data_IF_784522514434
#
_entry.id   IF_784522514434
#
_cell.length_a   1.000
_cell.length_b   1.000
_cell.length_c   1.000
_cell.angle_alpha   90.00
_cell.angle_beta   90.00
_cell.angle_gamma   90.00
#
_symmetry.space_group_name_H-M   'P 1'
#
loop_
_entity.id
_entity.type
_entity.pdbx_description
1 polymer ?
#
# COMPACT_ATOMS: atom_id res chain seq x y z
N UNK A 1 -13.66 21.77 22.76
CA UNK A 1 -12.87 21.27 21.70
C UNK A 1 -13.83 20.82 20.19
N UNK A 2 -14.91 19.57 20.39
CA UNK A 2 -15.43 19.15 19.37
C UNK A 2 -16.20 20.07 18.29
N UNK A 3 -16.78 21.36 18.96
CA UNK A 3 -17.95 22.15 18.78
C UNK A 3 -16.85 23.01 18.07
N UNK A 4 -16.14 23.57 18.36
CA UNK A 4 -14.74 24.75 17.77
C UNK A 4 -13.92 23.77 16.47
N UNK A 5 -13.98 22.85 16.88
CA UNK A 5 -13.31 21.83 15.18
C UNK A 5 -14.49 21.67 14.21
N UNK A 6 -16.10 21.46 14.73
CA UNK A 6 -16.83 21.85 13.44
C UNK A 6 -17.11 22.91 12.73
N UNK A 7 -17.21 24.11 13.80
CA UNK A 7 -17.24 25.60 13.50
C UNK A 7 -16.22 25.73 12.34
N UNK A 8 -15.24 25.16 13.09
CA UNK A 8 -13.87 25.99 12.37
C UNK A 8 -13.62 25.24 11.17
N UNK A 9 -14.05 23.85 10.96
CA UNK A 9 -13.81 23.01 9.58
C UNK A 9 -14.95 23.49 8.85
N UNK A 10 -15.84 23.14 9.26
CA UNK A 10 -17.73 24.02 8.19
C UNK A 10 -16.99 25.31 7.68
N UNK A 11 -16.80 26.40 8.61
CA UNK A 11 -16.45 27.71 8.01
C UNK A 11 -14.97 28.01 7.20
N UNK A 12 -14.26 27.36 7.56
CA UNK A 12 -13.23 27.31 6.64
C UNK A 12 -13.08 26.53 5.47
N UNK A 13 -13.81 25.11 5.33
CA UNK A 13 -14.08 24.19 4.25
C UNK A 13 -15.02 24.37 3.71
N UNK A 14 -16.11 24.66 4.11
CA UNK A 14 -17.72 24.43 3.66
C UNK A 14 -17.72 26.26 3.06
N UNK A 15 -16.84 27.10 3.23
CA UNK A 15 -16.39 28.24 2.51
C UNK A 15 -15.76 27.97 1.08
N UNK A 16 -16.91 27.21 0.32
CA UNK A 16 -16.14 26.62 -1.32
C UNK A 16 -17.17 27.37 -1.95
N UNK A 17 -17.97 28.69 -1.41
CA UNK A 17 -17.73 29.86 -2.31
C UNK A 17 -17.23 31.06 -2.97
N UNK A 18 -15.89 30.84 -1.44
CA UNK A 18 -14.98 31.94 -1.44
C UNK A 18 -13.50 31.54 -1.23
N UNK A 19 -13.23 30.45 -2.13
CA UNK A 19 -11.46 30.07 -1.75
C UNK A 19 -10.39 31.39 -1.45
N UNK A 20 -11.12 32.13 -0.90
CA UNK A 20 -9.66 33.35 -0.47
C UNK A 20 -9.06 32.98 0.47
N UNK A 21 -9.83 32.33 1.75
CA UNK A 21 -8.89 32.37 2.83
C UNK A 21 -7.97 31.55 2.78
N UNK A 22 -8.10 30.09 2.35
CA UNK A 22 -7.44 28.65 2.55
C UNK A 22 -6.15 29.18 2.10
N UNK A 23 -5.96 29.69 0.96
CA UNK A 23 -5.12 30.58 -0.02
C UNK A 23 -3.43 30.78 0.50
N UNK A 24 -4.06 31.79 1.92
CA UNK A 24 -3.71 32.49 2.73
C UNK A 24 -3.32 31.72 4.41
N UNK A 25 -3.64 30.84 4.27
CA UNK A 25 -3.62 30.03 5.86
C UNK A 25 -2.34 28.89 5.73
N UNK A 26 -1.39 29.08 6.82
CA UNK A 26 -0.22 28.48 6.79
C UNK A 26 -0.20 27.10 6.72
N UNK A 27 0.93 26.22 6.25
CA UNK A 27 1.20 24.75 6.46
C UNK A 27 1.02 23.95 7.59
N UNK A 28 1.24 25.12 8.75
CA UNK A 28 1.24 24.62 10.15
C UNK A 28 0.03 23.95 10.31
N UNK A 29 -0.85 24.84 10.15
CA UNK A 29 -2.71 24.86 10.40
C UNK A 29 -3.32 23.69 9.60
N UNK A 30 -2.67 23.39 8.13
CA UNK A 30 -3.22 21.87 8.15
C UNK A 30 -2.91 21.07 8.15
N UNK A 31 -2.08 20.82 9.02
CA UNK A 31 -0.71 19.61 9.79
C UNK A 31 -1.32 19.63 11.16
N UNK A 32 -2.01 20.43 11.83
CA UNK A 32 -2.45 20.46 13.21
C UNK A 32 -3.75 20.06 12.98
N UNK A 33 -4.40 20.83 12.14
CA UNK A 33 -6.22 19.80 11.54
C UNK A 33 -5.75 18.41 11.67
N UNK A 34 -4.85 18.24 10.26
CA UNK A 34 -4.83 16.54 10.39
C UNK A 34 -4.52 16.09 12.10
N UNK A 35 -3.59 16.25 12.61
CA UNK A 35 -3.02 15.30 14.29
C UNK A 35 -4.60 15.81 14.78
N UNK A 36 -5.08 16.51 14.97
CA UNK A 36 -6.66 17.03 15.21
C UNK A 36 -8.23 15.83 15.12
N UNK A 37 -7.96 15.60 13.70
CA UNK A 37 -8.77 14.49 13.05
C UNK A 37 -8.56 13.13 13.14
N UNK A 38 -7.25 13.14 13.37
CA UNK A 38 -6.92 11.62 13.81
C UNK A 38 -7.28 11.34 15.44
N UNK A 39 -6.99 11.99 16.54
CA UNK A 39 -6.93 12.02 17.82
C UNK A 39 -9.05 11.89 17.93
N UNK A 40 -9.57 12.76 16.85
CA UNK A 40 -10.91 12.96 17.51
C UNK A 40 -12.26 12.91 16.05
N UNK A 41 -11.95 12.71 15.00
CA UNK A 41 -12.96 12.70 13.76
C UNK A 41 -11.94 11.61 12.42
N UNK A 42 -11.37 10.76 12.85
CA UNK A 42 -10.55 9.73 12.05
C UNK A 42 -11.61 9.67 10.67
N UNK A 43 -13.08 9.23 10.90
CA UNK A 43 -13.53 9.19 9.55
C UNK A 43 -13.76 9.97 8.44
N UNK A 44 -13.15 11.43 8.47
CA UNK A 44 -12.71 12.58 7.67
C UNK A 44 -11.56 12.59 7.75
N UNK A 45 -10.82 11.97 8.23
CA UNK A 45 -9.07 11.89 8.18
C UNK A 45 -8.56 12.22 6.87
N UNK A 46 -8.92 10.69 5.87
CA UNK A 46 -8.27 10.47 4.60
C UNK A 46 -8.72 11.80 3.40
N UNK A 47 -10.28 11.88 4.01
CA UNK A 47 -10.77 13.31 2.40
C UNK A 47 -9.59 14.73 2.67
N UNK A 48 -9.76 15.23 4.52
CA UNK A 48 -8.70 16.34 4.66
C UNK A 48 -7.66 15.91 4.15
N UNK A 49 -6.48 14.93 4.58
CA UNK A 49 -5.64 14.82 3.81
C UNK A 49 -5.18 14.69 2.26
N UNK A 50 -6.25 14.58 2.03
CA UNK A 50 -6.29 14.22 0.21
C UNK A 50 -6.50 15.80 -0.18
N UNK A 51 -7.33 16.58 0.29
CA UNK A 51 -7.53 18.11 -0.09
C UNK A 51 -6.29 19.03 0.09
N UNK A 52 -5.22 18.68 1.19
CA UNK A 52 -4.45 19.63 1.40
C UNK A 52 -2.86 18.95 1.50
N UNK A 53 -2.61 17.94 0.60
CA UNK A 53 -1.46 16.56 0.10
C UNK A 53 -0.69 17.48 0.27
N UNK A 54 -0.44 18.84 -1.02
CA UNK A 54 0.66 19.89 -0.97
C UNK A 54 1.01 20.73 0.16
N UNK A 55 0.57 21.10 0.87
CA UNK A 55 0.64 21.85 2.15
C UNK A 55 0.75 20.87 3.60
N UNK A 56 0.89 19.82 3.74
CA UNK A 56 1.25 18.93 5.09
C UNK A 56 2.72 18.79 5.32
N UNK A 57 2.78 18.92 6.83
CA UNK A 57 4.00 18.42 7.16
C UNK A 57 3.73 17.26 6.94
N UNK A 58 4.38 16.09 5.81
CA UNK A 58 3.79 14.33 5.78
C UNK A 58 4.52 13.88 7.11
N UNK A 59 5.60 14.21 7.58
CA UNK A 59 6.85 13.23 8.60
C UNK A 59 5.27 13.60 10.23
N UNK A 60 5.26 14.54 10.61
CA UNK A 60 4.62 14.86 11.59
C UNK A 60 3.10 13.91 11.46
N UNK A 61 2.28 14.08 10.58
CA UNK A 61 1.16 13.22 10.24
C UNK A 61 1.41 11.85 10.11
N UNK A 62 2.59 11.43 9.17
CA UNK A 62 2.95 10.19 9.55
C UNK A 62 2.86 9.64 11.03
N UNK A 63 3.71 10.31 11.78
CA UNK A 63 3.81 9.69 13.36
C UNK A 63 2.49 9.99 14.20
N UNK A 64 1.79 10.46 13.91
CA UNK A 64 0.05 11.27 14.30
C UNK A 64 -0.95 9.79 13.85
N UNK A 65 -0.76 9.49 12.36
CA UNK A 65 -1.48 8.33 11.71
C UNK A 65 -0.82 6.95 12.85
N UNK A 66 0.36 6.82 12.97
CA UNK A 66 1.01 5.79 12.86
C UNK A 66 0.29 5.73 14.76
N UNK A 67 0.61 6.45 15.72
CA UNK A 67 0.70 6.83 16.93
C UNK A 67 -1.41 6.30 17.35
N UNK A 68 -2.10 6.42 16.06
CA UNK A 68 -2.94 6.34 16.78
C UNK A 68 -3.64 5.38 15.30
N UNK A 69 -3.16 4.34 15.24
CA UNK A 69 -3.46 3.07 14.21
C UNK A 69 -4.24 3.68 13.09
N UNK A 70 -3.72 4.41 12.57
CA UNK A 70 -4.96 5.13 10.86
C UNK A 70 -4.69 4.65 9.85
N UNK A 71 -3.97 3.03 9.57
CA UNK A 71 -3.02 2.20 8.54
C UNK A 71 -3.70 2.72 7.69
N UNK A 72 -4.65 2.92 6.92
CA UNK A 72 -5.30 3.51 5.75
C UNK A 72 -4.57 4.69 4.79
N UNK A 73 -4.71 5.49 5.95
CA UNK A 73 -3.99 7.22 5.76
C UNK A 73 -2.19 7.02 5.90
N UNK A 74 -1.96 6.36 6.90
CA UNK A 74 -0.88 6.55 7.52
C UNK A 74 0.13 5.36 5.88
N UNK A 75 -0.91 4.04 5.15
CA UNK A 75 -0.12 3.96 3.79
C UNK A 75 -0.18 5.03 2.82
N UNK A 76 -1.29 6.21 2.63
CA UNK A 76 -1.27 6.51 1.65
C UNK A 76 -0.21 7.95 1.86
N UNK A 77 -0.22 8.37 3.06
CA UNK A 77 1.16 9.29 3.67
C UNK A 77 2.24 8.57 3.19
N UNK A 78 2.78 7.29 3.23
CA UNK A 78 3.90 7.04 2.90
C UNK A 78 3.82 6.88 1.45
N UNK A 79 2.95 6.44 0.38
CA UNK A 79 3.29 6.60 -0.91
C UNK A 79 3.49 8.13 -1.14
N UNK A 80 2.90 8.87 -0.64
CA UNK A 80 3.04 10.01 -1.04
C UNK A 80 4.42 10.90 -1.17
N UNK A 81 5.29 10.46 0.25
CA UNK A 81 6.49 10.62 0.23
C UNK A 81 7.89 9.53 -0.20
N UNK A 82 7.12 9.14 -1.01
CA UNK A 82 7.96 7.30 -2.01
C UNK A 82 8.34 6.72 -1.03
N UNK A 83 8.21 6.84 0.06
CA UNK A 83 8.36 5.45 1.22
C UNK A 83 7.91 4.20 0.84
N UNK A 84 7.96 3.70 -0.31
CA UNK A 84 7.29 2.64 -0.84
C UNK A 84 7.29 1.26 0.35
N UNK A 85 8.36 1.06 0.79
CA UNK A 85 9.23 -0.46 1.73
C UNK A 85 7.81 -0.57 3.12
N UNK A 86 8.07 1.30 3.75
CA UNK A 86 7.30 1.03 4.52
C UNK A 86 5.83 0.98 4.07
N UNK A 87 5.24 1.86 3.22
CA UNK A 87 4.05 1.31 2.60
C UNK A 87 3.83 -0.16 2.65
N UNK A 88 4.41 -0.70 1.95
CA UNK A 88 4.04 -2.52 1.67
C UNK A 88 4.22 -3.38 3.30
N UNK A 89 5.37 -2.72 3.85
CA UNK A 89 5.03 -3.73 5.24
C UNK A 89 4.04 -3.24 6.02
N UNK A 90 3.24 -1.99 6.04
CA UNK A 90 1.90 -1.51 6.85
C UNK A 90 0.98 -2.52 6.28
N UNK A 91 0.92 -2.05 4.63
CA UNK A 91 -0.61 -2.78 4.06
C UNK A 91 -0.10 -4.68 4.57
N UNK A 92 0.71 -4.95 4.46
CA UNK A 92 0.90 -6.68 5.08
C UNK A 92 0.62 -6.83 6.08
N UNK A 93 0.82 -6.15 7.14
CA UNK A 93 0.80 -6.30 8.75
C UNK A 93 -0.58 -5.71 9.11
N UNK A 94 -1.25 -5.22 8.52
CA UNK A 94 -2.75 -4.43 8.73
C UNK A 94 -3.70 -4.43 7.53
N UNK A 95 -3.46 -5.57 6.80
CA UNK A 95 -4.31 -5.91 5.16
C UNK A 95 -5.61 -5.98 5.84
N UNK A 96 -6.44 -6.00 6.89
CA UNK A 96 -7.66 -5.62 7.11
C UNK A 96 -8.34 -4.70 6.72
N UNK A 97 -7.59 -3.35 7.03
CA UNK A 97 -8.14 -2.29 6.74
C UNK A 97 -6.61 -1.45 5.91
N UNK A 98 -5.65 -2.03 5.62
CA UNK A 98 -4.93 -1.09 4.51
C UNK A 98 -4.63 -1.75 3.11
N UNK A 99 -5.18 -3.12 3.13
CA UNK A 99 -5.48 -3.39 1.60
C UNK A 99 -6.14 -3.16 0.54
N UNK A 100 -5.78 -2.84 -0.97
CA UNK A 100 -5.98 -2.93 -1.60
C UNK A 100 -5.21 -3.13 -2.86
N UNK A 101 -6.08 -4.62 -3.86
CA UNK A 101 -5.34 -5.13 -4.71
C UNK A 101 -4.52 -4.35 -5.49
N UNK A 102 -4.98 -3.49 -5.93
CA UNK A 102 -4.50 -2.56 -7.12
C UNK A 102 -3.10 -1.10 -6.40
N UNK A 103 -3.84 -0.88 -5.36
CA UNK A 103 -2.75 0.11 -5.45
C UNK A 103 -1.85 -1.04 -4.59
N UNK A 104 -1.86 -1.88 -3.89
CA UNK A 104 -0.66 -2.59 -3.21
C UNK A 104 0.07 -3.21 -4.54
N UNK A 105 -0.66 -3.79 -5.87
CA UNK A 105 0.69 -4.24 -6.79
C UNK A 105 1.33 -2.86 -7.25
N UNK A 106 0.61 -1.68 -7.67
CA UNK A 106 1.42 -0.42 -8.00
C UNK A 106 2.34 0.06 -6.81
N UNK A 107 2.52 -0.20 -5.56
CA UNK A 107 3.39 0.19 -4.25
C UNK A 107 4.60 -1.20 -4.89
N UNK A 108 3.99 -2.23 -4.66
CA UNK A 108 5.43 -3.46 -4.75
C UNK A 108 6.25 -3.29 -5.53
N UNK A 109 5.53 -2.73 -7.35
CA UNK A 109 6.75 -2.59 -7.87
C UNK A 109 7.44 -1.82 -8.02
N UNK A 110 7.56 -0.44 -7.23
CA UNK A 110 8.67 0.26 -6.64
C UNK A 110 8.95 0.10 -5.11
N UNK A 111 9.01 -0.89 -4.54
CA UNK A 111 9.72 -0.94 -3.36
C UNK A 111 11.28 -1.55 -4.37
N UNK A 112 12.27 -1.14 -3.25
CA UNK A 112 13.76 -1.12 -3.42
C UNK A 112 14.31 -2.09 -2.65
N UNK A 113 13.58 -2.41 -1.66
CA UNK A 113 14.01 -3.83 -0.89
C UNK A 113 13.95 -5.34 -1.50
N UNK A 114 14.57 -5.70 -2.04
CA UNK A 114 14.31 -7.11 -2.12
C UNK A 114 13.88 -8.18 -1.30
N UNK A 115 13.92 -8.19 -0.19
CA UNK A 115 13.64 -9.02 0.75
C UNK A 115 12.19 -8.73 1.00
N UNK A 116 11.67 -8.13 0.88
CA UNK A 116 10.11 -7.61 0.84
C UNK A 116 9.27 -8.24 0.18
N UNK A 117 10.07 -8.79 -1.61
CA UNK A 117 9.28 -9.40 -2.73
C UNK A 117 9.08 -10.55 -2.18
N UNK A 118 9.81 -11.42 -1.06
CA UNK A 118 9.47 -13.03 -0.49
C UNK A 118 8.42 -12.62 0.76
N UNK A 119 8.39 -11.66 1.31
CA UNK A 119 7.13 -11.24 2.01
C UNK A 119 6.03 -11.30 1.46
N UNK A 120 5.94 -10.34 0.15
CA UNK A 120 4.29 -9.98 -0.69
C UNK A 120 4.14 -11.14 -1.05
N UNK A 121 5.10 -11.89 -1.72
CA UNK A 121 4.63 -13.18 -2.42
C UNK A 121 4.18 -14.13 -1.60
N UNK A 122 4.33 -14.54 -0.20
CA UNK A 122 4.27 -15.38 0.87
C UNK A 122 2.77 -14.62 1.82
N UNK A 123 2.62 -13.14 1.69
CA UNK A 123 1.84 -12.59 2.02
C UNK A 123 0.15 -12.91 1.46
N UNK A 124 0.32 -12.88 -0.27
CA UNK A 124 -0.36 -13.28 -0.88
C UNK A 124 -0.79 -14.66 -1.15
N UNK A 125 0.38 -15.49 -1.07
CA UNK A 125 -0.05 -17.09 -0.68
C UNK A 125 -1.30 -17.63 0.36
N UNK A 126 -1.09 -16.57 1.55
CA UNK A 126 -1.48 -16.93 2.83
C UNK A 126 -3.19 -16.31 3.04
N UNK A 127 -3.28 -14.83 2.80
CA UNK A 127 -4.59 -14.01 2.56
C UNK A 127 -5.39 -14.12 1.14
N UNK A 128 -4.60 -14.14 -0.18
CA UNK A 128 -4.99 -14.23 -1.18
C UNK A 128 -4.61 -14.98 -2.57
N UNK A 129 -4.81 -16.42 -2.48
CA UNK A 129 -3.77 -16.92 -3.23
C UNK A 129 -4.70 -16.71 -4.83
N UNK A 130 -5.34 -16.60 -4.94
CA UNK A 130 -6.36 -16.61 -6.11
C UNK A 130 -5.45 -15.38 -6.96
N UNK A 131 -4.82 -14.21 -6.06
CA UNK A 131 -4.33 -12.84 -6.97
C UNK A 131 -3.32 -13.44 -6.80
N UNK A 132 -2.36 -14.72 -6.50
CA UNK A 132 -0.88 -14.03 -6.85
C UNK A 132 0.01 -14.30 -8.01
N UNK A 133 -1.14 -14.92 -8.90
CA UNK A 133 -0.26 -15.03 -10.59
C UNK A 133 -0.45 -13.36 -11.18
N UNK A 134 -1.47 -12.21 -10.47
CA UNK A 134 -1.04 -10.89 -11.36
C UNK A 134 0.30 -10.61 -10.54
N UNK A 135 0.21 -10.85 -9.10
CA UNK A 135 1.23 -10.15 -8.35
C UNK A 135 2.87 -10.58 -8.95
N UNK A 136 2.70 -11.68 -9.08
CA UNK A 136 4.13 -12.55 -9.57
C UNK A 136 3.96 -11.48 -11.21
N UNK A 137 3.15 -11.91 -12.15
CA UNK A 137 3.86 -11.04 -13.01
C UNK A 137 3.62 -10.03 -13.26
N UNK A 138 3.48 -8.76 -12.07
CA UNK A 138 3.49 -7.24 -11.87
C UNK A 138 5.36 -7.44 -11.55
N UNK A 139 5.67 -8.45 -10.97
CA UNK A 139 6.99 -8.50 -10.40
C UNK A 139 8.20 -9.77 -10.78
N UNK A 140 7.96 -9.68 -12.22
CA UNK A 140 8.19 -10.82 -13.29
C UNK A 140 10.17 -10.08 -13.51
N UNK A 141 10.41 -9.18 -13.20
CA UNK A 141 11.94 -8.59 -13.79
C UNK A 141 12.68 -8.19 -12.08
N UNK A 142 12.09 -8.70 -11.53
CA UNK A 142 12.44 -8.27 -9.74
C UNK A 142 12.57 -9.43 -8.86
N UNK A 143 11.52 -10.19 -9.15
CA UNK A 143 11.55 -11.83 -8.30
C UNK A 143 12.40 -12.88 -8.98
N UNK A 144 12.92 -13.32 -7.48
CA UNK A 144 14.03 -14.84 -8.05
C UNK A 144 12.94 -15.69 -8.53
N UNK A 145 12.39 -16.11 -10.04
CA UNK A 145 11.61 -17.02 -10.46
C UNK A 145 12.13 -18.89 -9.68
N UNK A 146 13.38 -18.84 -9.51
CA UNK A 146 13.89 -20.08 -8.74
C UNK A 146 13.30 -20.34 -7.72
N UNK A 147 13.39 -18.98 -6.73
CA UNK A 147 12.85 -19.41 -5.14
C UNK A 147 11.46 -19.50 -5.16
N UNK A 148 10.58 -18.85 -6.20
CA UNK A 148 9.15 -19.24 -5.99
C UNK A 148 8.81 -20.52 -6.33
N UNK A 149 9.44 -21.22 -7.58
CA UNK A 149 9.09 -22.10 -7.73
C UNK A 149 9.34 -22.92 -6.64
N UNK A 150 10.59 -23.50 -6.21
CA UNK A 150 11.09 -24.24 -5.45
C UNK A 150 9.81 -23.90 -3.89
N UNK A 151 10.06 -22.66 -3.47
CA UNK A 151 9.27 -22.66 -2.16
C UNK A 151 7.61 -22.95 -2.52
N UNK A 152 6.70 -22.70 -3.94
CA UNK A 152 5.48 -23.51 -4.06
C UNK A 152 5.66 -24.83 -4.28
N UNK A 153 6.96 -25.64 -5.15
CA UNK A 153 6.92 -26.94 -4.92
C UNK A 153 7.17 -27.56 -3.60
N UNK A 154 7.61 -26.73 -2.69
CA UNK A 154 8.20 -27.21 -1.36
C UNK A 154 6.85 -27.80 -0.53
N UNK A 155 5.34 -26.45 -1.21
CA UNK A 155 4.55 -26.48 -0.53
C UNK A 155 2.98 -27.14 -1.09
N UNK A 156 3.50 -27.94 -1.91
CA UNK A 156 2.93 -28.62 -2.68
C UNK A 156 1.52 -27.95 -3.55
N UNK A 157 1.90 -26.63 -3.71
CA UNK A 157 1.03 -25.18 -4.37
C UNK A 157 1.43 -25.42 -5.46
N UNK A 158 2.13 -25.78 -6.46
CA UNK A 158 3.02 -25.46 -7.65
C UNK A 158 1.31 -25.64 -8.80
N UNK A 159 0.51 -25.98 -8.61
CA UNK A 159 -0.39 -25.88 -9.72
C UNK A 159 -1.35 -24.29 -9.31
N UNK A 160 -0.97 -23.53 -8.00
CA UNK A 160 -1.44 -22.18 -8.10
C UNK A 160 -0.53 -21.39 -9.34
N UNK A 161 0.80 -21.31 -8.90
CA UNK A 161 1.25 -20.46 -10.33
C UNK A 161 1.74 -20.97 -11.21
N UNK A 162 1.09 -22.15 -11.96
CA UNK A 162 1.04 -22.83 -13.28
C UNK A 162 0.97 -21.07 -14.45
N UNK A 163 -0.42 -20.81 -14.30
CA UNK A 163 -0.49 -18.89 -15.24
C UNK A 163 0.85 -18.58 -15.21
N UNK A 164 1.43 -18.24 -13.88
CA UNK A 164 2.55 -17.60 -13.69
C UNK A 164 4.33 -18.14 -14.73
N UNK A 165 4.51 -19.55 -14.27
CA UNK A 165 5.89 -20.48 -14.80
C UNK A 165 5.33 -20.21 -16.72
N UNK A 166 3.90 -20.42 -16.83
CA UNK A 166 3.36 -21.05 -18.39
C UNK A 166 4.26 -19.06 -19.00
N UNK A 167 4.40 -17.88 -18.41
CA UNK A 167 3.79 -16.63 -19.04
C UNK A 167 5.39 -16.40 -18.84
N UNK A 168 6.46 -16.74 -17.96
CA UNK A 168 8.29 -16.53 -17.64
C UNK A 168 8.60 -17.79 -18.69
N UNK A 169 7.80 -18.57 -19.01
CA UNK A 169 8.47 -19.59 -19.78
C UNK A 169 9.42 -19.94 -20.95
N UNK A 170 9.25 -18.51 -22.10
CA UNK A 170 10.16 -18.14 -22.87
C UNK A 170 11.54 -17.61 -21.69
N UNK A 171 11.70 -17.19 -20.81
CA UNK A 171 13.05 -16.91 -20.43
C UNK A 171 13.90 -18.09 -20.09
N UNK A 172 13.68 -19.24 -20.45
CA UNK A 172 14.33 -20.64 -20.29
C UNK A 172 14.76 -20.90 -19.09
N UNK A 173 14.48 -20.69 -18.47
CA UNK A 173 14.68 -21.06 -16.58
C UNK A 173 14.42 -22.41 -16.38
N UNK A 174 15.45 -23.29 -16.20
CA UNK A 174 15.57 -25.28 -15.89
C UNK A 174 14.48 -25.32 -14.95
N UNK A 175 14.39 -24.54 -13.83
CA UNK A 175 13.35 -24.89 -12.78
C UNK A 175 12.27 -24.72 -13.04
N UNK A 176 11.41 -23.90 -13.99
CA UNK A 176 10.63 -23.37 -14.57
C UNK A 176 9.90 -24.75 -15.58
N UNK A 177 11.04 -24.65 -16.18
CA UNK A 177 10.34 -26.15 -17.31
C UNK A 177 10.33 -27.43 -16.62
N UNK A 178 11.14 -27.87 -15.50
CA UNK A 178 10.84 -29.17 -15.01
C UNK A 178 9.50 -28.98 -14.04
N UNK A 179 8.87 -27.91 -13.30
CA UNK A 179 8.30 -27.51 -12.60
C UNK A 179 6.78 -27.43 -13.10
N UNK A 180 6.92 -26.92 -14.72
CA UNK A 180 6.01 -27.33 -15.49
C UNK A 180 5.58 -28.46 -16.22
N UNK A 181 6.58 -29.74 -16.15
CA UNK A 181 6.68 -30.90 -16.60
C UNK A 181 6.03 -31.61 -15.94
N UNK A 182 6.21 -31.20 -14.56
CA UNK A 182 5.43 -32.26 -12.90
C UNK A 182 3.99 -32.17 -12.69
N UNK A 183 3.92 -30.89 -13.85
CA UNK A 183 2.19 -30.80 -13.78
C UNK A 183 1.58 -31.16 -14.96
N UNK A 184 2.12 -31.35 -16.12
CA UNK A 184 1.76 -32.11 -16.92
C UNK A 184 1.69 -33.67 -17.50
N UNK A 185 2.73 -34.10 -16.28
CA UNK A 185 2.67 -35.92 -16.20
C UNK A 185 1.79 -36.42 -15.34
#
# INVERSE_FOLDING_TARGET
VLLGLNLWSEHYCAGGSSGRGLKRAHMGIFTELGVLYSRYRHEKLMKRIKLFSTRLNIPKLIHACDEQQHWKELTYLYIQCDKFDNAASTIMNHSLEAWDHMQFKDTVVKVENVELYCKVVHFYHQEHPNLINDVLNGLTLRVGHTCVVDNKRKAGHLHLVKPYMVSIQTNNVSIVNEALNEIHV
#
